data_IF_984037157939
#
_entry.id   IF_984037157939
#
_cell.length_a   1.000
_cell.length_b   1.000
_cell.length_c   1.000
_cell.angle_alpha   90.00
_cell.angle_beta   90.00
_cell.angle_gamma   90.00
#
_symmetry.space_group_name_H-M   'P 1'
#
loop_
_entity.id
_entity.type
_entity.pdbx_description
1 polymer ?
#
# COMPACT_ATOMS: atom_id res chain seq x y z
N UNK A 1 54.17 40.35 -1.90
CA UNK A 1 54.20 38.77 -2.67
C UNK A 1 54.17 37.64 -1.56
N UNK A 2 53.05 37.50 -0.77
CA UNK A 2 53.26 36.48 0.14
C UNK A 2 51.74 36.32 0.65
N UNK A 3 50.93 36.47 0.72
CA UNK A 3 49.52 35.65 1.02
C UNK A 3 48.58 35.03 0.86
N UNK A 4 48.60 34.88 -0.91
CA UNK A 4 48.01 33.72 -1.99
C UNK A 4 48.23 32.67 -2.04
N UNK A 5 49.76 31.68 -1.68
CA UNK A 5 49.92 30.75 -1.47
C UNK A 5 49.33 29.95 -0.33
N UNK A 6 49.31 30.49 0.62
CA UNK A 6 48.86 30.04 2.07
C UNK A 6 47.64 29.87 2.02
N UNK A 7 46.58 30.07 1.05
CA UNK A 7 44.82 30.17 1.23
C UNK A 7 44.47 28.62 0.55
N UNK A 8 45.36 28.51 -0.59
CA UNK A 8 45.15 27.10 -1.56
C UNK A 8 45.37 25.91 -0.51
N UNK A 9 46.17 25.72 0.58
CA UNK A 9 46.37 24.98 0.91
C UNK A 9 44.81 24.34 1.82
N UNK A 10 44.48 24.99 2.68
CA UNK A 10 43.84 24.79 3.23
C UNK A 10 42.40 23.87 2.68
N UNK A 11 41.88 24.73 1.68
CA UNK A 11 40.65 23.81 0.99
C UNK A 11 41.57 22.28 0.33
N UNK A 12 42.52 21.88 0.32
CA UNK A 12 43.09 20.90 -0.04
C UNK A 12 43.27 19.80 0.71
N UNK A 13 43.54 20.39 2.08
CA UNK A 13 43.45 20.15 3.29
C UNK A 13 42.37 19.20 3.66
N UNK A 14 41.22 20.23 3.60
CA UNK A 14 39.67 20.41 4.26
C UNK A 14 38.88 19.22 3.30
N UNK A 15 39.28 19.24 1.82
CA UNK A 15 38.08 18.33 1.04
C UNK A 15 39.22 16.66 1.50
N UNK A 16 40.38 16.68 1.68
CA UNK A 16 41.03 15.40 2.10
C UNK A 16 40.28 14.85 3.21
N UNK A 17 40.01 15.68 4.66
CA UNK A 17 39.59 15.41 5.98
C UNK A 17 38.26 14.98 5.65
N UNK A 18 37.34 15.65 4.79
CA UNK A 18 36.07 15.56 4.70
C UNK A 18 36.40 13.93 3.92
N UNK A 19 37.23 14.01 2.94
CA UNK A 19 37.03 12.47 2.04
C UNK A 19 37.41 11.74 3.41
N UNK A 20 38.32 11.73 4.01
CA UNK A 20 38.49 10.73 5.25
C UNK A 20 37.73 10.34 6.19
N UNK A 21 37.30 11.09 6.35
CA UNK A 21 35.89 11.33 7.21
C UNK A 21 34.84 10.17 6.44
N UNK A 22 34.66 10.13 5.30
CA UNK A 22 33.30 9.97 4.65
C UNK A 22 33.63 8.02 4.06
N UNK A 23 35.19 8.30 4.43
CA UNK A 23 35.64 6.67 3.87
C UNK A 23 35.96 5.68 5.41
N UNK A 24 35.66 6.48 6.94
CA UNK A 24 35.45 6.12 8.04
C UNK A 24 33.97 5.44 8.74
N UNK A 25 33.35 6.05 7.62
CA UNK A 25 31.38 5.65 8.49
C UNK A 25 31.29 4.48 7.82
N UNK A 26 32.07 4.07 6.69
CA UNK A 26 31.28 3.06 5.81
C UNK A 26 31.97 1.66 5.38
N UNK A 27 32.63 1.45 7.14
CA UNK A 27 33.28 0.38 7.07
C UNK A 27 33.37 -0.45 9.13
N UNK A 28 32.43 -0.05 9.56
CA UNK A 28 32.86 0.19 11.36
C UNK A 28 32.58 -1.29 11.53
N UNK A 29 31.74 -2.04 10.79
CA UNK A 29 30.91 -2.92 11.27
C UNK A 29 31.27 -4.20 10.23
N UNK A 30 31.20 -5.44 10.40
CA UNK A 30 31.12 -6.65 9.42
C UNK A 30 30.08 -6.99 8.77
N UNK A 31 30.10 -7.30 7.37
CA UNK A 31 28.98 -7.82 6.86
C UNK A 31 27.89 -8.86 8.16
N UNK A 32 27.27 -8.65 8.21
CA UNK A 32 26.17 -9.39 9.32
C UNK A 32 25.68 -8.60 10.72
N UNK A 33 26.44 -6.93 10.61
CA UNK A 33 26.43 -6.50 12.09
C UNK A 33 25.98 -5.11 11.70
N UNK A 34 25.70 -4.73 12.74
CA UNK A 34 24.92 -3.21 12.74
C UNK A 34 25.58 -2.26 13.95
N UNK A 35 25.91 -1.03 13.45
CA UNK A 35 26.44 -0.06 14.36
C UNK A 35 25.18 0.42 15.79
N UNK A 36 25.77 -0.41 16.46
CA UNK A 36 24.86 0.16 18.03
C UNK A 36 25.25 1.82 18.36
N UNK A 37 24.64 2.83 18.05
CA UNK A 37 24.89 4.24 18.58
C UNK A 37 25.58 4.13 20.26
N UNK A 38 24.16 2.99 21.14
CA UNK A 38 23.71 2.79 22.34
C UNK A 38 25.16 2.07 22.78
N UNK A 39 25.14 1.16 22.63
CA UNK A 39 26.38 0.68 22.71
C UNK A 39 27.90 0.72 22.52
N UNK A 40 28.08 1.61 21.36
CA UNK A 40 29.17 2.03 20.85
C UNK A 40 29.52 0.90 20.15
N UNK A 41 29.29 0.00 19.15
CA UNK A 41 29.77 -1.45 19.01
C UNK A 41 28.85 -2.20 18.38
N UNK A 42 29.50 -2.73 16.90
CA UNK A 42 28.94 -3.65 16.15
C UNK A 42 28.10 -5.22 16.74
N UNK A 43 26.97 -5.05 16.48
CA UNK A 43 25.82 -6.08 17.18
C UNK A 43 25.75 -6.92 16.16
N UNK A 44 25.58 -8.08 15.97
CA UNK A 44 25.29 -9.17 15.48
C UNK A 44 24.16 -9.26 14.78
N UNK A 45 23.39 -9.69 13.60
CA UNK A 45 21.79 -9.65 13.35
C UNK A 45 21.71 -11.24 13.97
N UNK A 46 20.22 -11.42 13.05
CA UNK A 46 20.29 -12.71 13.57
C UNK A 46 20.82 -13.61 12.48
N UNK A 47 20.93 -15.06 12.74
CA UNK A 47 21.57 -16.02 12.24
C UNK A 47 20.53 -16.10 10.80
N UNK A 48 18.92 -15.70 10.69
CA UNK A 48 18.79 -16.02 9.74
C UNK A 48 18.84 -14.42 8.73
N UNK A 49 19.57 -13.44 8.90
CA UNK A 49 20.28 -12.24 8.48
C UNK A 49 21.30 -12.13 7.34
N UNK A 50 21.58 -11.81 6.68
CA UNK A 50 22.96 -11.28 6.03
C UNK A 50 23.14 -9.84 6.38
N UNK A 51 21.81 -9.26 6.17
CA UNK A 51 22.06 -7.61 6.54
C UNK A 51 20.15 -7.51 7.52
N UNK A 52 20.54 -6.44 8.55
CA UNK A 52 19.51 -6.21 9.74
C UNK A 52 19.80 -5.04 9.95
N UNK A 53 18.34 -4.23 10.01
CA UNK A 53 17.82 -2.70 10.75
C UNK A 53 18.04 -3.22 12.34
N UNK A 54 17.98 -4.08 13.07
CA UNK A 54 18.10 -4.22 14.37
C UNK A 54 18.60 -5.56 14.63
N UNK A 55 18.84 -6.10 15.86
CA UNK A 55 19.44 -7.31 16.06
C UNK A 55 18.02 -8.45 16.14
N UNK A 56 16.73 -8.00 15.64
CA UNK A 56 15.22 -9.16 15.74
C UNK A 56 15.67 -10.10 14.77
N UNK A 57 14.69 -11.03 14.61
CA UNK A 57 14.82 -12.02 13.36
C UNK A 57 13.89 -11.48 12.57
N UNK A 58 12.80 -10.05 13.03
CA UNK A 58 11.84 -9.68 12.31
C UNK A 58 12.12 -8.18 11.39
N UNK A 59 13.90 -8.43 11.02
CA UNK A 59 14.44 -7.44 10.49
C UNK A 59 15.61 -7.16 9.74
N UNK A 60 15.58 -8.58 8.94
CA UNK A 60 16.24 -8.59 8.23
C UNK A 60 16.14 -7.62 6.84
N UNK A 61 17.25 -7.14 6.42
CA UNK A 61 17.19 -6.48 5.10
C UNK A 61 17.43 -7.61 3.82
N UNK A 62 18.38 -8.38 3.97
CA UNK A 62 18.90 -9.61 2.83
C UNK A 62 19.07 -11.11 4.24
N UNK A 63 18.37 -11.92 3.42
CA UNK A 63 18.55 -13.43 3.91
C UNK A 63 19.78 -13.69 3.84
N UNK A 64 20.14 -15.11 5.19
CA UNK A 64 21.37 -15.50 5.24
C UNK A 64 21.44 -16.68 3.80
N UNK A 65 22.40 -17.04 3.95
CA UNK A 65 22.22 -18.42 2.92
C UNK A 65 21.83 -19.31 2.95
N UNK A 66 21.02 -19.75 1.52
CA UNK A 66 19.55 -21.10 1.51
C UNK A 66 18.50 -20.14 2.41
N UNK A 67 18.58 -19.28 2.47
CA UNK A 67 16.97 -18.63 3.18
C UNK A 67 16.25 -17.63 2.13
N UNK A 68 15.66 -17.37 1.99
CA UNK A 68 14.53 -16.99 1.16
C UNK A 68 13.97 -15.54 1.60
N UNK A 69 13.23 -14.48 0.85
CA UNK A 69 12.28 -13.70 1.50
C UNK A 69 10.68 -14.00 1.98
N UNK A 70 9.87 -13.90 3.07
CA UNK A 70 8.94 -13.97 3.13
C UNK A 70 7.90 -13.34 2.39
N UNK A 71 7.01 -13.98 1.68
CA UNK A 71 5.86 -13.33 1.19
C UNK A 71 4.78 -12.37 2.12
N UNK A 72 4.93 -13.00 2.92
CA UNK A 72 3.84 -12.24 4.33
C UNK A 72 4.61 -11.10 4.96
N UNK A 73 5.89 -10.90 5.42
CA UNK A 73 6.65 -9.98 5.87
C UNK A 73 8.46 -9.68 5.29
N UNK A 74 8.38 -9.14 4.54
CA UNK A 74 10.09 -8.47 3.67
C UNK A 74 11.02 -8.54 4.52
N UNK A 75 10.62 -8.58 5.94
CA UNK A 75 11.81 -8.43 7.17
C UNK A 75 11.89 -9.72 7.26
N UNK A 76 11.24 -10.91 7.33
CA UNK A 76 11.74 -12.44 7.49
C UNK A 76 12.08 -13.30 6.69
N UNK A 77 12.79 -14.01 7.39
CA UNK A 77 13.53 -15.10 6.31
C UNK A 77 13.05 -16.53 6.77
N UNK A 78 12.45 -17.19 5.70
CA UNK A 78 12.21 -18.72 5.31
C UNK A 78 12.70 -19.14 4.72
N UNK A 79 12.97 -20.74 5.33
CA UNK A 79 13.96 -21.66 4.42
C UNK A 79 12.92 -22.51 3.16
N UNK A 80 12.02 -22.23 3.37
CA UNK A 80 11.49 -23.23 2.08
C UNK A 80 9.86 -22.02 1.40
N UNK A 81 9.85 -21.40 1.03
CA UNK A 81 8.20 -20.70 0.60
C UNK A 81 7.00 -21.66 1.02
N UNK A 82 5.94 -21.08 1.07
CA UNK A 82 4.79 -21.92 1.44
C UNK A 82 4.09 -22.64 0.29
N UNK A 83 3.45 -23.56 0.78
CA UNK A 83 2.36 -23.54 -0.25
C UNK A 83 1.24 -22.88 -0.77
N UNK A 84 1.20 -22.69 -1.72
CA UNK A 84 0.74 -21.64 -2.99
C UNK A 84 1.59 -20.70 -2.86
N UNK A 85 2.87 -20.63 -2.72
CA UNK A 85 4.15 -19.79 -3.18
C UNK A 85 5.22 -20.36 -3.91
N UNK A 86 5.67 -19.63 -4.92
CA UNK A 86 7.02 -19.81 -5.62
C UNK A 86 8.59 -19.09 -5.33
N UNK A 87 9.19 -19.39 -5.38
CA UNK A 87 10.74 -18.53 -5.60
C UNK A 87 10.97 -17.95 -6.70
N UNK A 88 10.95 -16.95 -6.41
CA UNK A 88 11.67 -15.74 -7.32
C UNK A 88 12.91 -15.88 -7.83
N UNK A 89 13.29 -15.20 -8.93
CA UNK A 89 15.10 -14.76 -9.65
C UNK A 89 15.43 -14.10 -8.09
N UNK A 90 14.68 -13.30 -7.52
CA UNK A 90 15.47 -12.47 -6.22
C UNK A 90 15.49 -13.03 -5.30
N UNK A 91 15.33 -14.64 -4.92
CA UNK A 91 15.31 -15.39 -3.98
C UNK A 91 14.30 -15.03 -2.67
N UNK A 92 12.62 -14.66 -3.18
CA UNK A 92 11.81 -13.88 -2.47
C UNK A 92 10.70 -15.14 -2.92
N UNK A 93 9.92 -15.51 -1.71
CA UNK A 93 8.66 -16.02 -1.74
C UNK A 93 7.82 -15.38 -2.35
N UNK A 94 7.12 -15.60 -3.46
CA UNK A 94 5.78 -15.12 -4.17
C UNK A 94 4.68 -15.87 -4.59
N UNK A 95 3.63 -15.19 -3.84
CA UNK A 95 1.93 -16.28 -3.66
C UNK A 95 1.72 -16.03 -4.92
N UNK A 96 1.13 -17.65 -5.61
CA UNK A 96 0.22 -17.47 -6.45
C UNK A 96 -0.59 -16.88 -6.70
N UNK A 97 -0.96 -15.85 -7.98
CA UNK A 97 -2.01 -15.31 -7.95
C UNK A 97 -3.15 -15.91 -8.76
N UNK A 98 -3.35 -17.09 -9.10
CA UNK A 98 -4.52 -17.96 -9.39
C UNK A 98 -4.77 -18.37 -7.85
N UNK A 99 -6.09 -18.09 -7.71
CA UNK A 99 -6.68 -18.59 -6.82
C UNK A 99 -7.15 -20.15 -6.50
N UNK A 100 -6.65 -20.70 -5.49
CA UNK A 100 -7.42 -22.28 -5.57
C UNK A 100 -5.73 -23.23 -5.78
N UNK A 101 -4.58 -22.08 -6.36
CA UNK A 101 -3.31 -22.73 -6.89
C UNK A 101 -2.60 -22.93 -5.55
N UNK A 102 -2.10 -24.38 -5.42
CA UNK A 102 -0.85 -24.50 -4.47
C UNK A 102 0.01 -24.89 -4.95
N UNK A 103 0.62 -24.95 -6.51
CA UNK A 103 1.93 -24.70 -7.21
C UNK A 103 1.49 -24.05 -8.25
N UNK A 104 2.65 -23.01 -8.41
CA UNK A 104 2.65 -22.18 -9.82
C UNK A 104 3.58 -22.34 -10.00
N UNK A 105 4.22 -21.97 -11.34
CA UNK A 105 5.72 -21.51 -12.16
C UNK A 105 6.20 -19.85 -11.87
N UNK A 106 6.97 -19.40 -12.19
CA UNK A 106 7.32 -18.30 -12.19
C UNK A 106 6.47 -17.84 -13.10
N UNK A 107 5.67 -17.83 -14.18
CA UNK A 107 5.00 -17.22 -15.18
C UNK A 107 3.62 -17.06 -14.58
N UNK A 108 3.54 -17.40 -13.37
CA UNK A 108 1.90 -17.64 -12.82
C UNK A 108 1.23 -18.62 -13.52
N UNK A 109 1.90 -19.55 -13.87
CA UNK A 109 0.85 -20.70 -14.59
C UNK A 109 0.68 -21.75 -13.42
N UNK A 110 -0.63 -22.08 -13.22
CA UNK A 110 -0.67 -23.10 -11.96
C UNK A 110 -0.48 -24.63 -12.47
N UNK A 111 -0.04 -25.36 -11.80
CA UNK A 111 0.69 -26.55 -12.52
C UNK A 111 -0.57 -27.50 -11.40
N UNK A 112 -0.79 -27.19 -9.72
CA UNK A 112 -1.04 -27.70 -9.33
C UNK A 112 -2.52 -27.14 -8.19
N UNK A 113 -4.03 -27.44 -8.43
CA UNK A 113 -4.97 -26.71 -7.49
C UNK A 113 -4.78 -27.26 -6.22
N UNK A 114 -5.69 -26.78 -5.74
CA UNK A 114 -6.31 -27.29 -3.85
C UNK A 114 -6.84 -28.46 -4.16
N UNK A 115 -7.08 -29.55 -3.07
CA UNK A 115 -8.47 -30.58 -3.02
C UNK A 115 -9.30 -30.61 -3.37
N UNK A 116 -10.19 -29.40 -3.58
CA UNK A 116 -11.46 -28.90 -3.69
C UNK A 116 -11.74 -28.21 -5.21
N UNK A 117 -10.25 -28.06 -6.16
CA UNK A 117 -10.53 -27.45 -7.39
C UNK A 117 -10.01 -28.86 -8.35
N UNK A 118 -10.11 -28.45 -9.45
CA UNK A 118 -9.59 -29.01 -11.00
C UNK A 118 -9.02 -28.30 -11.63
N UNK A 119 -7.68 -28.23 -11.85
CA UNK A 119 -7.01 -27.76 -12.83
C UNK A 119 -7.69 -27.31 -14.50
N UNK A 120 -7.89 -26.13 -15.05
CA UNK A 120 -8.53 -25.87 -16.04
C UNK A 120 -7.27 -25.43 -16.97
N UNK A 121 -6.14 -25.91 -17.37
CA UNK A 121 -5.14 -25.50 -17.86
C UNK A 121 -5.26 -24.70 -19.12
N UNK A 122 -6.39 -24.97 -19.68
CA UNK A 122 -6.83 -23.87 -21.11
C UNK A 122 -6.75 -22.58 -21.01
N UNK A 123 -7.69 -22.13 -19.73
CA UNK A 123 -7.40 -20.71 -18.89
C UNK A 123 -6.52 -20.27 -17.39
N UNK A 124 -5.94 -21.14 -17.17
CA UNK A 124 -4.82 -21.11 -16.35
C UNK A 124 -5.77 -20.76 -14.94
N UNK A 125 -6.78 -21.81 -14.61
CA UNK A 125 -7.76 -21.25 -13.80
C UNK A 125 -7.78 -22.65 -12.44
N UNK A 126 -8.22 -22.69 -11.42
CA UNK A 126 -8.61 -23.39 -10.38
C UNK A 126 -10.00 -23.51 -10.08
N UNK A 127 -10.99 -24.51 -10.92
CA UNK A 127 -11.99 -24.19 -11.07
C UNK A 127 -13.03 -25.74 -9.81
N UNK A 128 -13.78 -24.78 -8.81
CA UNK A 128 -14.34 -25.85 -7.73
C UNK A 128 -15.09 -26.79 -8.54
N UNK A 129 -14.61 -28.08 -8.09
CA UNK A 129 -15.27 -29.54 -8.56
C UNK A 129 -17.08 -29.81 -8.31
N UNK A 130 -17.35 -29.85 -9.11
CA UNK A 130 -19.25 -30.46 -8.56
C UNK A 130 -19.70 -31.16 -7.61
N UNK A 131 -18.86 -31.66 -6.91
CA UNK A 131 -19.15 -32.71 -5.95
C UNK A 131 -18.77 -31.77 -4.58
N UNK A 132 -18.22 -30.84 -4.34
CA UNK A 132 -17.76 -30.11 -3.22
C UNK A 132 -18.90 -29.03 -2.11
N UNK A 133 -19.77 -28.35 -3.43
CA UNK A 133 -21.09 -27.97 -2.87
C UNK A 133 -22.22 -28.94 -3.77
N UNK A 134 -23.43 -29.07 -2.85
CA UNK A 134 -24.57 -29.67 -2.99
C UNK A 134 -25.27 -28.90 -4.38
N UNK A 135 -25.14 -27.66 -4.15
CA UNK A 135 -25.91 -26.43 -5.24
C UNK A 135 -24.66 -25.42 -5.51
N UNK A 136 -24.80 -25.39 -6.93
CA UNK A 136 -24.26 -24.34 -8.13
C UNK A 136 -23.77 -22.79 -7.58
N UNK A 137 -24.50 -22.08 -6.52
CA UNK A 137 -25.17 -21.22 -6.18
C UNK A 137 -23.74 -21.18 -4.52
N UNK A 138 -23.53 -21.81 -4.24
CA UNK A 138 -22.84 -22.07 -3.17
C UNK A 138 -21.07 -21.61 -2.72
N UNK A 139 -21.13 -20.84 -2.09
CA UNK A 139 -19.55 -20.40 -1.46
C UNK A 139 -18.56 -21.55 -0.42
N UNK A 140 -17.53 -21.88 -0.54
CA UNK A 140 -16.38 -22.46 0.21
C UNK A 140 -15.77 -21.89 1.02
N UNK A 141 -15.79 -21.72 2.27
CA UNK A 141 -15.19 -21.08 2.73
C UNK A 141 -13.79 -21.20 3.28
N UNK A 142 -12.90 -20.92 2.30
CA UNK A 142 -11.33 -21.12 2.21
C UNK A 142 -10.94 -22.54 1.51
N UNK A 143 -9.43 -22.16 1.13
CA UNK A 143 -9.10 -23.46 0.95
C UNK A 143 -8.23 -24.48 2.30
N UNK A 144 -8.72 -24.29 2.78
CA UNK A 144 -7.63 -25.01 3.99
C UNK A 144 -8.41 -26.28 4.63
N UNK A 145 -9.88 -26.67 5.13
CA UNK A 145 -10.40 -27.37 5.41
C UNK A 145 -12.03 -27.68 5.10
N UNK A 146 -12.69 -28.73 4.23
CA UNK A 146 -13.99 -29.09 4.15
C UNK A 146 -15.01 -28.87 5.03
N UNK A 147 -16.21 -28.35 4.61
CA UNK A 147 -17.71 -28.53 4.84
C UNK A 147 -18.47 -27.57 5.61
N UNK A 148 -17.70 -25.91 4.80
CA UNK A 148 -19.02 -25.05 4.87
C UNK A 148 -19.10 -24.35 3.69
N UNK A 149 -20.13 -25.19 3.24
CA UNK A 149 -21.03 -24.30 1.76
C UNK A 149 -22.41 -23.57 1.96
N UNK A 150 -21.77 -21.95 2.10
CA UNK A 150 -23.04 -21.16 2.31
C UNK A 150 -23.35 -20.61 0.96
N UNK A 151 -24.55 -20.27 1.31
CA UNK A 151 -25.46 -19.80 0.32
C UNK A 151 -24.64 -18.22 0.29
N UNK A 152 -24.48 -17.68 1.23
CA UNK A 152 -23.45 -16.51 1.23
C UNK A 152 -22.70 -16.26 2.44
N UNK A 153 -21.58 -15.53 1.37
CA UNK A 153 -20.46 -15.11 2.65
C UNK A 153 -20.71 -14.60 4.06
N UNK A 154 -20.11 -15.20 5.06
CA UNK A 154 -20.15 -14.22 6.43
C UNK A 154 -19.35 -12.90 6.36
N UNK A 155 -19.83 -11.58 7.15
CA UNK A 155 -19.54 -10.50 6.89
C UNK A 155 -17.82 -10.33 6.93
N UNK A 156 -17.18 -10.99 7.23
CA UNK A 156 -15.86 -10.81 7.32
C UNK A 156 -14.90 -11.60 5.86
N UNK A 157 -15.76 -12.12 5.21
CA UNK A 157 -15.40 -12.20 3.81
C UNK A 157 -15.98 -11.56 2.46
N UNK A 158 -15.37 -11.87 1.13
CA UNK A 158 -16.38 -11.59 0.15
C UNK A 158 -16.39 -12.36 -0.77
N UNK A 159 -17.49 -12.92 -1.89
CA UNK A 159 -18.22 -13.31 -2.26
C UNK A 159 -16.88 -13.41 -4.27
N UNK A 160 -16.43 -13.94 -4.09
CA UNK A 160 -15.66 -14.43 -5.05
C UNK A 160 -16.28 -15.47 -5.87
N UNK A 161 -16.91 -14.90 -7.31
CA UNK A 161 -18.11 -15.41 -8.12
C UNK A 161 -17.04 -16.47 -9.04
N UNK A 162 -16.46 -15.81 -9.53
CA UNK A 162 -15.59 -16.83 -10.43
C UNK A 162 -14.89 -18.31 -9.76
N UNK A 163 -14.47 -18.10 -8.76
CA UNK A 163 -13.62 -19.37 -7.93
C UNK A 163 -15.03 -20.01 -7.07
N UNK A 164 -16.29 -19.66 -6.67
CA UNK A 164 -17.58 -19.77 -6.02
C UNK A 164 -16.96 -20.01 -4.56
N UNK A 165 -16.26 -18.89 -3.87
CA UNK A 165 -15.55 -18.78 -2.42
C UNK A 165 -15.80 -17.95 -1.81
N UNK A 166 -15.84 -17.73 -0.68
CA UNK A 166 -15.27 -16.67 0.70
C UNK A 166 -14.07 -16.70 0.94
N UNK A 167 -13.64 -15.42 0.39
CA UNK A 167 -12.00 -14.84 0.70
C UNK A 167 -12.07 -14.37 1.77
N UNK A 168 -10.97 -14.30 2.47
CA UNK A 168 -11.07 -12.93 3.75
C UNK A 168 -10.75 -11.68 3.04
N UNK A 169 -11.49 -10.60 3.82
CA UNK A 169 -11.22 -9.37 3.62
C UNK A 169 -9.96 -8.79 3.90
N UNK A 170 -9.19 -9.50 4.35
CA UNK A 170 -8.11 -9.06 5.23
C UNK A 170 -6.92 -9.50 3.96
N UNK A 171 -7.12 -10.46 3.11
CA UNK A 171 -6.27 -10.94 2.04
C UNK A 171 -6.15 -10.26 0.95
N UNK A 172 -7.12 -9.61 0.84
CA UNK A 172 -7.06 -8.73 -0.75
C UNK A 172 -5.78 -7.86 -0.39
N UNK A 173 -4.51 -7.81 -1.42
CA UNK A 173 -3.75 -6.93 -1.60
C UNK A 173 -4.00 -5.74 -1.48
N UNK A 174 -5.28 -5.29 -1.79
CA UNK A 174 -5.91 -3.86 -1.69
C UNK A 174 -6.55 -3.37 -0.04
N UNK A 175 -6.48 -4.54 0.69
CA UNK A 175 -6.71 -3.99 1.92
C UNK A 175 -5.39 -4.12 3.10
N UNK A 176 -4.33 -5.10 2.75
CA UNK A 176 -3.43 -5.25 3.22
C UNK A 176 -2.74 -3.91 3.35
N UNK A 177 -2.48 -3.07 2.69
CA UNK A 177 -2.67 -1.63 2.13
C UNK A 177 -2.85 -0.47 3.32
N UNK A 178 -4.99 -1.07 3.20
CA UNK A 178 -5.85 -0.34 3.90
C UNK A 178 -5.44 -0.50 5.34
N UNK A 179 -4.72 -1.51 6.33
CA UNK A 179 -4.63 -1.76 7.71
C UNK A 179 -3.02 -0.66 7.93
N UNK A 180 -2.55 -0.20 7.45
CA UNK A 180 -1.21 0.74 7.38
C UNK A 180 -1.58 2.67 7.13
N UNK A 181 -2.88 2.09 6.42
CA UNK A 181 -3.46 3.73 6.36
C UNK A 181 -3.64 4.33 7.50
N UNK A 182 -2.44 5.36 7.56
CA UNK A 182 -2.45 6.30 8.51
C UNK A 182 -3.29 7.36 8.23
N UNK A 183 -4.39 7.94 8.24
CA UNK A 183 -4.68 9.23 7.76
C UNK A 183 -4.13 10.23 8.74
N UNK A 184 -3.09 10.87 8.20
CA UNK A 184 -2.28 11.81 8.82
C UNK A 184 -2.60 13.27 8.62
N UNK A 185 -3.39 13.59 7.72
CA UNK A 185 -3.99 15.03 7.33
C UNK A 185 -5.20 15.52 8.29
N UNK A 186 -4.98 16.53 9.02
CA UNK A 186 -5.89 17.42 9.37
C UNK A 186 -7.52 17.44 8.19
N UNK A 187 -8.02 17.17 9.43
CA UNK A 187 -9.68 16.73 9.15
C UNK A 187 -10.08 18.21 9.14
N UNK A 188 -11.04 18.27 7.73
CA UNK A 188 -11.57 19.54 7.39
C UNK A 188 -13.43 19.04 7.66
N UNK A 189 -13.41 18.30 7.11
CA UNK A 189 -14.66 17.93 6.56
C UNK A 189 -14.81 16.39 6.75
N UNK A 190 -16.33 15.39 7.59
CA UNK A 190 -16.42 14.16 7.58
C UNK A 190 -18.02 14.63 7.21
N UNK A 191 -18.48 13.70 6.21
CA UNK A 191 -19.99 13.40 5.78
C UNK A 191 -20.51 11.51 5.87
N UNK A 192 -21.86 11.24 6.15
CA UNK A 192 -22.18 10.36 6.16
C UNK A 192 -22.37 10.00 4.19
N UNK A 193 -21.74 8.98 3.97
CA UNK A 193 -21.20 8.56 2.53
C UNK A 193 -22.32 7.10 2.23
N UNK A 194 -22.25 6.61 2.92
CA UNK A 194 -23.47 5.14 2.94
C UNK A 194 -24.30 4.44 4.56
N UNK A 195 -24.84 3.55 4.93
CA UNK A 195 -25.67 3.39 5.97
C UNK A 195 -24.36 3.42 6.95
N UNK A 196 -23.37 2.43 6.70
CA UNK A 196 -21.99 2.21 7.08
C UNK A 196 -20.88 3.04 6.96
N UNK A 197 -20.62 4.39 6.01
CA UNK A 197 -19.56 4.75 5.53
C UNK A 197 -19.23 6.01 6.14
N UNK A 198 -18.24 6.57 6.65
CA UNK A 198 -18.27 8.13 6.46
C UNK A 198 -16.74 7.80 5.67
N UNK A 199 -17.03 9.44 4.39
CA UNK A 199 -16.43 10.17 3.45
C UNK A 199 -15.78 11.34 4.62
N UNK A 200 -14.35 11.08 4.92
CA UNK A 200 -13.06 12.35 5.23
C UNK A 200 -12.62 13.08 4.46
N UNK A 201 -13.05 14.45 4.75
CA UNK A 201 -11.84 15.47 3.67
C UNK A 201 -10.80 15.90 4.58
N UNK A 202 -9.62 15.62 4.32
CA UNK A 202 -8.48 16.42 5.07
C UNK A 202 -7.67 17.27 4.21
N UNK A 203 -6.84 17.95 4.59
CA UNK A 203 -5.83 18.47 4.10
C UNK A 203 -5.27 17.97 2.91
N UNK A 204 -4.91 19.10 2.19
CA UNK A 204 -4.02 19.00 0.76
C UNK A 204 -4.55 18.07 -0.66
N UNK A 205 -6.09 18.21 -0.45
CA UNK A 205 -7.11 17.34 -1.12
C UNK A 205 -7.02 15.71 -1.01
N UNK A 206 -6.85 15.67 0.31
CA UNK A 206 -6.99 14.18 0.82
C UNK A 206 -8.17 14.20 1.27
N UNK A 207 -8.91 12.55 0.66
CA UNK A 207 -9.75 12.19 1.12
C UNK A 207 -9.99 10.79 1.50
N UNK A 208 -10.63 10.47 3.03
CA UNK A 208 -10.56 8.69 3.20
C UNK A 208 -12.11 8.59 3.16
N UNK A 209 -12.26 7.16 3.47
CA UNK A 209 -12.85 6.56 3.25
C UNK A 209 -13.07 5.24 4.60
N UNK A 210 -14.08 5.84 5.49
CA UNK A 210 -14.41 5.17 6.99
C UNK A 210 -14.90 4.24 7.13
N UNK A 211 -14.73 3.32 7.54
CA UNK A 211 -16.31 2.19 8.17
C UNK A 211 -16.58 2.90 9.33
N UNK A 212 -18.05 2.42 9.91
CA UNK A 212 -18.26 2.74 11.42
C UNK A 212 -17.68 2.42 12.25
N UNK A 213 -16.73 1.85 12.34
CA UNK A 213 -15.63 1.91 13.56
C UNK A 213 -14.63 2.90 13.45
N UNK A 214 -14.60 3.59 12.30
CA UNK A 214 -13.75 4.74 11.97
C UNK A 214 -12.46 4.23 11.74
N UNK A 215 -12.33 2.80 10.73
CA UNK A 215 -10.82 2.42 10.25
C UNK A 215 -11.01 2.44 8.67
N UNK A 216 -10.21 3.01 8.83
CA UNK A 216 -9.93 3.60 7.06
C UNK A 216 -9.96 2.16 6.02
N UNK A 217 -10.60 2.09 5.13
CA UNK A 217 -11.09 1.82 4.16
C UNK A 217 -10.29 2.16 2.84
N UNK A 218 -10.09 3.25 2.77
CA UNK A 218 -9.23 3.88 1.70
C UNK A 218 -8.69 5.18 1.86
N UNK A 219 -7.64 5.62 1.07
CA UNK A 219 -7.39 6.78 1.46
C UNK A 219 -6.98 7.38 -0.17
N UNK A 220 -7.30 8.70 -0.38
CA UNK A 220 -7.04 9.09 -2.31
C UNK A 220 -6.38 10.56 -1.92
N UNK A 221 -5.61 10.66 -2.29
CA UNK A 221 -4.63 11.81 -2.47
C UNK A 221 -5.27 12.44 -4.40
N UNK A 222 -6.21 13.59 -3.76
CA UNK A 222 -6.72 13.50 -5.21
C UNK A 222 -5.67 14.77 -6.07
N UNK A 223 -4.58 15.70 -5.55
CA UNK A 223 -3.31 16.29 -6.08
C UNK A 223 -2.37 16.03 -5.01
N UNK A 224 -1.69 15.99 -5.81
CA UNK A 224 -0.07 15.84 -4.67
C UNK A 224 0.08 17.37 -4.74
N UNK A 225 0.21 18.59 -3.85
CA UNK A 225 0.79 19.82 -3.87
C UNK A 225 1.96 20.52 -3.45
N UNK A 226 2.89 20.50 -4.21
CA UNK A 226 4.19 20.94 -3.13
C UNK A 226 4.17 22.02 -2.09
N UNK A 227 4.39 22.01 -1.22
CA UNK A 227 4.26 23.25 -0.36
C UNK A 227 3.06 23.94 -0.03
N UNK A 228 2.08 22.76 -0.27
CA UNK A 228 0.66 23.02 0.16
C UNK A 228 0.35 23.79 1.59
N UNK A 229 1.19 23.54 2.72
CA UNK A 229 0.76 24.20 3.98
C UNK A 229 1.10 26.01 3.70
N UNK A 230 2.18 26.12 2.71
CA UNK A 230 2.72 27.42 2.73
C UNK A 230 1.82 28.19 2.19
N UNK A 231 1.10 27.60 1.15
CA UNK A 231 0.05 28.33 0.02
C UNK A 231 -1.21 28.23 0.84
N UNK A 232 -1.56 27.76 1.14
CA UNK A 232 -2.96 27.36 1.40
C UNK A 232 -3.47 26.98 2.52
N UNK A 233 -2.70 27.16 3.31
CA UNK A 233 -2.84 27.26 5.30
C UNK A 233 -2.19 28.28 6.07
N UNK A 234 -3.42 28.52 7.11
CA UNK A 234 -2.50 30.02 7.66
C UNK A 234 -2.51 28.89 9.29
N UNK A 235 -1.52 29.27 10.37
CA UNK A 235 -1.86 28.23 11.58
C UNK A 235 -2.05 26.38 11.57
N UNK A 236 -1.86 26.24 10.53
CA UNK A 236 -2.57 24.81 10.10
C UNK A 236 -4.11 24.58 9.46
N UNK A 237 -4.90 25.40 9.35
CA UNK A 237 -5.88 25.86 8.71
C UNK A 237 -6.61 26.36 7.79
N UNK A 238 -6.87 25.89 6.64
CA UNK A 238 -6.95 26.06 5.11
C UNK A 238 -8.07 27.49 4.89
N UNK A 239 -7.24 28.30 4.34
CA UNK A 239 -7.49 29.50 4.25
C UNK A 239 -8.03 30.02 3.22
N UNK A 240 -8.13 28.66 1.99
CA UNK A 240 -8.95 28.45 1.15
C UNK A 240 -9.59 27.25 0.98
N UNK A 241 -10.98 26.82 0.95
CA UNK A 241 -11.07 25.56 1.06
C UNK A 241 -10.74 24.61 -0.33
N UNK A 242 -10.13 24.08 -0.73
CA UNK A 242 -9.19 23.86 -2.12
C UNK A 242 -10.22 22.22 -2.49
N UNK A 243 -10.65 21.81 -1.16
CA UNK A 243 -11.11 20.08 -1.34
C UNK A 243 -13.02 20.28 -0.95
N UNK A 244 -13.70 20.04 -2.05
CA UNK A 244 -15.22 19.81 -1.71
C UNK A 244 -15.92 18.55 -2.13
N UNK A 245 -16.81 18.32 -1.34
CA UNK A 245 -17.70 16.85 -1.95
C UNK A 245 -19.03 17.78 -2.19
N UNK A 246 -19.32 16.28 -3.11
CA UNK A 246 -21.46 16.78 -3.59
C UNK A 246 -21.86 15.64 -3.93
N UNK A 247 -22.60 15.09 -3.19
CA UNK A 247 -22.77 14.09 -2.91
C UNK A 247 -22.21 12.55 -3.28
N UNK A 248 -22.25 11.83 -3.95
CA UNK A 248 -20.62 10.42 -3.75
C UNK A 248 -19.11 10.81 -4.54
N UNK A 249 -19.52 12.41 -4.92
CA UNK A 249 -18.25 13.10 -5.66
C UNK A 249 -17.55 13.54 -5.23
N UNK A 250 -16.24 13.67 -4.38
CA UNK A 250 -14.85 14.53 -3.99
C UNK A 250 -14.16 15.47 -5.16
N UNK A 251 -13.96 16.66 -5.34
CA UNK A 251 -13.15 17.23 -5.53
C UNK A 251 -12.00 17.91 -5.28
N UNK A 252 -10.89 18.32 -6.13
CA UNK A 252 -9.68 19.25 -5.59
C UNK A 252 -9.84 20.45 -6.81
N UNK A 253 -9.35 21.76 -6.25
CA UNK A 253 -9.25 22.70 -6.98
C UNK A 253 -7.62 23.60 -6.60
N UNK A 254 -6.90 22.90 -6.19
CA UNK A 254 -5.76 23.44 -5.93
C UNK A 254 -5.14 22.84 -6.77
N UNK A 255 -3.81 23.33 -7.17
CA UNK A 255 -2.70 23.14 -8.07
C UNK A 255 -3.03 23.62 -9.61
N UNK A 256 -3.77 24.40 -9.70
CA UNK A 256 -3.95 24.72 -11.04
C UNK A 256 -4.43 23.64 -12.06
N UNK A 257 -5.24 22.68 -11.51
CA UNK A 257 -6.47 21.66 -11.86
C UNK A 257 -7.57 21.32 -11.26
N UNK A 258 -8.46 21.27 -11.80
CA UNK A 258 -9.77 20.45 -11.27
C UNK A 258 -9.47 19.32 -11.09
N UNK A 259 -10.25 18.22 -10.19
CA UNK A 259 -9.89 17.06 -10.35
C UNK A 259 -10.94 16.70 -9.35
N UNK A 260 -12.10 15.93 -9.68
CA UNK A 260 -13.11 15.11 -9.15
C UNK A 260 -13.28 13.81 -9.52
N UNK A 261 -13.18 12.95 -8.66
CA UNK A 261 -13.55 11.37 -8.38
C UNK A 261 -14.70 10.65 -7.87
N UNK A 262 -15.55 10.21 -8.03
CA UNK A 262 -16.66 9.03 -7.58
C UNK A 262 -15.74 8.11 -6.65
N UNK A 263 -16.27 8.43 -5.59
CA UNK A 263 -15.69 7.75 -4.32
C UNK A 263 -16.47 5.98 -4.28
N UNK A 264 -17.80 6.04 -4.73
CA UNK A 264 -18.43 4.94 -5.14
C UNK A 264 -17.83 4.03 -6.21
N UNK A 265 -17.30 4.19 -7.17
CA UNK A 265 -16.66 3.93 -8.07
C UNK A 265 -15.16 3.82 -8.42
N UNK A 266 -14.54 4.77 -7.12
CA UNK A 266 -12.92 5.08 -7.41
C UNK A 266 -12.79 5.24 -8.44
N UNK A 267 -13.26 6.11 -10.02
CA UNK A 267 -13.03 6.98 -10.78
C UNK A 267 -13.16 8.56 -11.24
N UNK A 268 -12.01 8.49 -11.71
CA UNK A 268 -11.96 10.09 -11.77
C UNK A 268 -13.17 10.61 -13.04
N UNK A 269 -14.16 11.24 -12.70
CA UNK A 269 -15.25 11.38 -13.78
C UNK A 269 -14.88 13.03 -14.06
N UNK A 270 -14.13 13.83 -13.67
CA UNK A 270 -13.82 14.86 -14.06
C UNK A 270 -12.60 15.50 -14.24
N UNK A 271 -11.94 16.10 -15.29
CA UNK A 271 -10.25 16.60 -14.91
C UNK A 271 -10.85 18.07 -15.94
N UNK A 272 -9.87 18.77 -15.52
CA UNK A 272 -9.51 20.34 -16.31
C UNK A 272 -8.59 20.79 -15.68
N UNK A 273 -7.60 20.81 -16.85
CA UNK A 273 -5.94 21.71 -16.85
C UNK A 273 -6.35 22.72 -16.81
N UNK A 274 -6.29 24.11 -16.17
CA UNK A 274 -6.55 25.72 -16.48
C UNK A 274 -6.07 26.54 -15.96
N UNK A 275 -5.51 27.25 -15.92
CA UNK A 275 -4.85 28.41 -15.17
C UNK A 275 -6.11 29.47 -14.47
N UNK A 276 -7.39 29.27 -14.89
CA UNK A 276 -8.17 29.94 -14.51
C UNK A 276 -9.11 29.95 -13.66
N UNK A 277 -9.67 29.45 -12.49
CA UNK A 277 -10.50 28.38 -11.71
C UNK A 277 -11.24 29.89 -10.92
N UNK A 278 -10.90 30.73 -10.68
CA UNK A 278 -11.38 31.90 -10.13
C UNK A 278 -13.32 32.22 -10.54
N UNK A 279 -13.53 31.34 -11.73
CA UNK A 279 -14.52 32.01 -12.12
C UNK A 279 -15.72 30.84 -12.31
N UNK A 280 -15.09 29.33 -12.01
CA UNK A 280 -15.80 27.89 -11.78
C UNK A 280 -16.62 27.72 -10.48
N UNK A 281 -16.38 28.07 -9.18
CA UNK A 281 -16.75 28.26 -8.01
C UNK A 281 -18.54 29.20 -8.23
N UNK A 282 -18.57 30.11 -9.12
CA UNK A 282 -20.23 30.32 -9.53
C UNK A 282 -21.00 28.78 -10.52
N UNK A 283 -20.39 28.06 -10.62
CA UNK A 283 -20.74 27.10 -11.77
C UNK A 283 -21.01 25.82 -10.85
N UNK A 284 -20.40 25.24 -10.02
CA UNK A 284 -20.52 24.51 -8.57
C UNK A 284 -21.73 24.64 -7.77
N UNK A 285 -22.14 25.82 -7.53
CA UNK A 285 -23.12 26.56 -7.23
C UNK A 285 -24.39 26.28 -7.83
N UNK A 286 -24.14 26.26 -9.26
CA UNK A 286 -25.34 26.76 -10.31
C UNK A 286 -25.84 25.11 -10.36
N UNK A 287 -24.59 23.92 -10.76
CA UNK A 287 -25.49 22.48 -10.17
C UNK A 287 -25.66 22.20 -9.04
N UNK A 288 -25.86 22.64 -7.99
CA UNK A 288 -26.49 22.33 -6.47
C UNK A 288 -27.70 23.28 -6.63
N UNK A 289 -28.39 23.70 -7.38
CA UNK A 289 -29.71 24.28 -7.65
C UNK A 289 -30.20 23.83 -9.36
N UNK A 290 -29.59 22.66 -9.96
CA UNK A 290 -30.73 22.28 -10.95
C UNK A 290 -31.32 20.79 -10.56
N UNK A 291 -30.34 19.78 -9.48
CA UNK A 291 -31.11 19.33 -8.33
C UNK A 291 -32.17 19.33 -7.58
N UNK A 292 -32.24 20.62 -7.15
CA UNK A 292 -33.55 20.50 -6.06
C UNK A 292 -34.53 21.78 -7.27
N UNK A 293 -35.21 20.91 -7.88
CA UNK A 293 -36.43 21.20 -8.62
C UNK A 293 -37.07 20.00 -9.01
#
# INVERSE_FOLDING_TARGET
>A
MSVKLKRMNYKIISIIFLFTIKICFCNICKPNQIYSLIAQSCLQCSDQCNTCFNTSEQACITCGDRLFKSSDDSSTCVQKCSKNEFLNENLECVKCQIYGCVQCDRNQICDQCDQNFKLDKANNQCVLMNNVCPFLTNFIQGPLNLKQCNNQCPQSFYQNMEAQICEETVKCIQIQESQNLSFTQRIIQIQPFNEDQYLVVGNACTFALLDNNWKVINIQILQNITNYDQIYTYNGDEVSKESFVIGNQGGCLGGNRLLVMNFQTFEVVFENKSYHFKQISNIITSYSLINIS
#
